data_IF_721075176391
#
_entry.id   IF_721075176391
#
_cell.length_a   1.000
_cell.length_b   1.000
_cell.length_c   1.000
_cell.angle_alpha   90.00
_cell.angle_beta   90.00
_cell.angle_gamma   90.00
#
_symmetry.space_group_name_H-M   'P 1'
#
loop_
_entity.id
_entity.type
_entity.pdbx_description
1 polymer ?
#
# COMPACT_ATOMS: atom_id res chain seq x y z
N UNK A 1 -58.99 -44.01 5.67
CA UNK A 1 -57.66 -44.34 6.72
C UNK A 1 -56.87 -42.58 7.01
N UNK A 2 -57.02 -42.36 8.77
CA UNK A 2 -57.00 -41.09 8.71
C UNK A 2 -56.02 -41.84 9.94
N UNK A 3 -54.65 -41.27 9.74
CA UNK A 3 -53.77 -41.36 10.98
C UNK A 3 -53.67 -40.90 12.01
N UNK A 4 -53.88 -41.02 13.49
CA UNK A 4 -53.72 -40.59 14.20
C UNK A 4 -51.88 -39.81 14.64
N UNK A 5 -52.29 -38.14 15.44
CA UNK A 5 -50.79 -37.72 15.49
C UNK A 5 -50.82 -37.83 17.10
N UNK A 6 -49.62 -38.36 17.74
CA UNK A 6 -49.62 -38.47 18.85
C UNK A 6 -49.15 -37.09 19.32
N UNK A 7 -49.56 -37.03 21.04
CA UNK A 7 -49.29 -35.59 21.82
C UNK A 7 -47.72 -36.29 21.86
N UNK A 8 -46.80 -34.95 22.07
CA UNK A 8 -45.92 -35.07 23.01
C UNK A 8 -46.48 -34.04 24.27
N UNK A 9 -45.86 -34.37 25.24
CA UNK A 9 -45.75 -34.16 26.96
C UNK A 9 -45.03 -33.10 26.98
N UNK A 10 -45.25 -31.98 27.35
CA UNK A 10 -44.49 -30.86 28.04
C UNK A 10 -44.29 -31.07 29.58
N UNK A 11 -42.97 -31.26 29.72
CA UNK A 11 -42.12 -31.39 31.70
C UNK A 11 -40.97 -30.55 31.16
N UNK A 12 -41.82 -28.87 32.40
CA UNK A 12 -40.55 -28.39 32.00
C UNK A 12 -39.54 -28.63 32.67
N UNK A 13 -38.31 -27.67 32.70
CA UNK A 13 -37.07 -27.52 33.51
C UNK A 13 -36.63 -25.68 33.32
N UNK A 14 -36.74 -25.16 34.26
CA UNK A 14 -36.17 -23.62 34.39
C UNK A 14 -34.94 -23.70 34.57
N UNK A 15 -33.88 -24.04 34.00
CA UNK A 15 -32.54 -23.69 34.06
C UNK A 15 -32.13 -22.82 34.46
N UNK A 16 -32.32 -22.08 35.85
CA UNK A 16 -32.13 -20.94 36.57
C UNK A 16 -30.31 -20.71 36.83
N UNK A 17 -29.93 -20.20 35.74
CA UNK A 17 -28.20 -19.79 34.96
C UNK A 17 -27.62 -18.56 36.22
N UNK A 18 -27.21 -19.11 37.33
CA UNK A 18 -26.68 -18.04 38.35
C UNK A 18 -25.63 -17.55 38.00
N UNK A 19 -24.83 -16.25 37.76
CA UNK A 19 -23.38 -15.71 37.57
C UNK A 19 -22.77 -16.06 38.02
N UNK A 20 -21.75 -16.41 37.35
CA UNK A 20 -20.47 -16.95 38.37
C UNK A 20 -19.80 -16.01 39.54
N UNK A 21 -19.58 -16.29 40.43
CA UNK A 21 -18.85 -15.18 41.59
C UNK A 21 -17.56 -14.69 41.34
N UNK A 22 -17.69 -12.63 41.24
CA UNK A 22 -16.83 -12.01 40.94
C UNK A 22 -15.78 -11.92 41.35
N UNK A 23 -14.87 -12.75 42.03
CA UNK A 23 -13.04 -12.90 42.16
C UNK A 23 -12.39 -12.15 41.69
N UNK A 24 -12.13 -10.85 42.49
CA UNK A 24 -11.31 -9.97 41.58
C UNK A 24 -9.57 -11.08 41.39
N UNK A 25 -8.77 -11.35 40.01
CA UNK A 25 -7.37 -11.65 40.48
C UNK A 25 -7.03 -11.15 41.61
N UNK A 26 -6.15 -11.97 42.31
CA UNK A 26 -4.93 -11.61 43.50
C UNK A 26 -4.21 -10.74 42.28
N UNK A 27 -3.82 -9.16 43.04
CA UNK A 27 -2.61 -8.78 41.98
C UNK A 27 -1.43 -9.04 43.18
N UNK A 28 -1.68 -9.51 43.75
CA UNK A 28 -0.12 -10.21 44.81
C UNK A 28 1.22 -10.40 43.16
N UNK A 29 2.43 -9.11 43.28
CA UNK A 29 3.34 -9.89 42.18
C UNK A 29 4.03 -11.14 42.68
N UNK A 30 4.50 -11.93 41.66
CA UNK A 30 5.42 -13.45 42.43
C UNK A 30 6.29 -13.16 43.01
N UNK A 31 6.29 -13.71 44.23
CA UNK A 31 7.33 -14.22 45.54
C UNK A 31 8.69 -14.58 44.96
N UNK A 32 9.61 -14.04 45.16
CA UNK A 32 11.52 -14.34 44.51
C UNK A 32 11.65 -15.75 44.60
N UNK A 33 10.37 -16.95 45.30
CA UNK A 33 10.85 -18.25 44.91
C UNK A 33 9.75 -18.42 44.24
N UNK A 34 9.13 -18.30 43.52
CA UNK A 34 7.98 -18.60 42.69
C UNK A 34 9.46 -18.91 41.27
N UNK A 35 9.13 -20.34 40.65
CA UNK A 35 9.32 -20.66 39.61
C UNK A 35 9.52 -19.85 37.99
N UNK A 36 10.63 -18.84 37.82
CA UNK A 36 10.28 -18.16 36.66
C UNK A 36 10.27 -18.97 35.64
N UNK A 37 9.49 -18.37 34.56
CA UNK A 37 8.85 -19.02 33.32
C UNK A 37 10.52 -19.36 32.32
N UNK A 38 11.30 -18.49 32.84
CA UNK A 38 12.56 -19.26 32.55
C UNK A 38 13.37 -20.28 32.71
N UNK A 39 13.50 -20.78 34.25
CA UNK A 39 13.36 -22.04 35.16
C UNK A 39 12.94 -22.95 34.52
N UNK A 40 11.80 -22.65 34.20
CA UNK A 40 10.88 -23.80 33.38
C UNK A 40 11.09 -23.93 32.12
N UNK A 41 11.73 -22.99 31.36
CA UNK A 41 12.21 -23.38 30.04
C UNK A 41 13.46 -23.84 29.94
N UNK A 42 13.95 -24.12 30.89
CA UNK A 42 15.34 -24.30 30.70
C UNK A 42 15.26 -26.14 31.57
N UNK A 43 14.47 -26.46 32.44
CA UNK A 43 14.27 -27.52 33.33
C UNK A 43 13.45 -28.40 32.44
N UNK A 44 12.93 -28.01 31.07
CA UNK A 44 11.84 -28.56 30.08
C UNK A 44 13.11 -28.83 28.83
N UNK A 45 14.33 -28.01 28.64
CA UNK A 45 14.71 -27.92 27.33
C UNK A 45 14.49 -27.22 26.40
N UNK A 46 13.61 -26.30 26.35
CA UNK A 46 12.71 -25.92 25.50
C UNK A 46 13.89 -24.83 24.58
N UNK A 47 14.54 -24.42 25.30
CA UNK A 47 15.60 -23.49 24.25
C UNK A 47 16.37 -24.61 23.22
N UNK A 48 17.02 -25.79 23.98
CA UNK A 48 17.31 -26.61 23.12
C UNK A 48 16.25 -26.90 21.98
N UNK A 49 15.13 -27.62 21.76
CA UNK A 49 14.52 -27.82 21.21
C UNK A 49 14.00 -26.83 20.23
N UNK A 50 13.93 -25.33 20.35
CA UNK A 50 13.89 -24.32 20.06
C UNK A 50 14.91 -24.33 18.79
N UNK A 51 16.10 -24.70 19.35
CA UNK A 51 17.36 -24.35 18.51
C UNK A 51 17.60 -25.46 17.46
N UNK A 52 17.42 -26.87 17.96
CA UNK A 52 17.12 -27.80 17.05
C UNK A 52 16.06 -27.51 15.82
N UNK A 53 14.65 -27.38 16.21
CA UNK A 53 13.68 -26.48 15.16
C UNK A 53 14.23 -25.48 14.27
N UNK A 54 14.73 -24.77 14.51
CA UNK A 54 15.18 -23.97 13.67
C UNK A 54 16.39 -24.44 12.95
N UNK A 55 17.20 -25.68 13.30
CA UNK A 55 18.15 -25.93 12.53
C UNK A 55 17.98 -27.00 11.53
N UNK A 56 16.31 -27.59 11.81
CA UNK A 56 15.79 -28.26 10.76
C UNK A 56 15.20 -27.44 9.69
N UNK A 57 14.48 -26.68 10.33
CA UNK A 57 13.95 -25.45 9.14
C UNK A 57 14.64 -25.07 8.20
N UNK A 58 16.07 -24.69 8.90
CA UNK A 58 17.00 -24.07 7.57
C UNK A 58 17.66 -24.55 6.77
N UNK A 59 17.64 -26.30 7.40
CA UNK A 59 17.98 -26.89 6.54
C UNK A 59 17.31 -28.00 5.00
N UNK A 60 16.07 -27.70 5.53
CA UNK A 60 15.18 -28.06 4.83
C UNK A 60 14.85 -26.83 3.80
N UNK A 61 14.54 -25.65 3.95
CA UNK A 61 15.07 -24.48 3.03
C UNK A 61 15.94 -24.47 2.15
N UNK A 62 17.60 -25.47 2.66
CA UNK A 62 18.16 -25.05 1.98
C UNK A 62 18.48 -25.92 1.01
N UNK A 63 17.84 -27.14 1.32
CA UNK A 63 17.97 -28.32 0.43
C UNK A 63 16.66 -27.74 -0.44
N UNK A 64 15.81 -27.52 -0.18
CA UNK A 64 14.72 -27.59 -0.78
C UNK A 64 15.04 -26.35 -2.25
N UNK A 65 15.51 -25.71 -2.08
CA UNK A 65 16.41 -24.67 -2.55
C UNK A 65 17.60 -25.15 -3.53
N UNK A 66 18.08 -26.26 -3.35
CA UNK A 66 19.28 -27.05 -4.46
C UNK A 66 18.83 -28.06 -5.06
N UNK A 67 17.29 -28.25 -4.67
CA UNK A 67 16.69 -29.64 -5.47
C UNK A 67 15.56 -28.52 -6.91
N UNK A 68 15.47 -27.40 -6.44
CA UNK A 68 14.83 -26.27 -7.35
C UNK A 68 16.28 -25.87 -8.64
N UNK A 69 17.03 -25.74 -7.87
CA UNK A 69 18.59 -25.27 -9.17
C UNK A 69 19.32 -26.29 -10.12
N UNK A 70 19.33 -27.64 -9.56
CA UNK A 70 19.92 -28.73 -10.00
C UNK A 70 18.90 -29.49 -10.87
N UNK A 71 17.71 -29.49 -10.89
CA UNK A 71 16.38 -29.97 -12.19
C UNK A 71 15.91 -29.04 -12.91
N UNK A 72 17.09 -28.48 -13.44
CA UNK A 72 16.16 -27.14 -14.86
C UNK A 72 16.80 -27.60 -15.64
N UNK A 73 16.17 -29.45 -16.46
CA UNK A 73 16.17 -29.20 -18.22
C UNK A 73 14.90 -29.32 -18.55
N UNK A 74 14.35 -28.11 -19.26
CA UNK A 74 13.15 -28.06 -20.14
C UNK A 74 11.76 -28.38 -19.96
N UNK A 75 11.00 -27.39 -20.03
CA UNK A 75 9.72 -27.43 -20.69
C UNK A 75 8.77 -27.34 -19.18
N UNK A 76 7.77 -25.69 -19.42
CA UNK A 76 6.31 -25.93 -19.07
C UNK A 76 5.17 -26.30 -18.30
N UNK A 77 4.53 -26.17 -17.57
CA UNK A 77 3.47 -26.12 -17.64
C UNK A 77 3.12 -25.92 -15.92
N UNK A 78 1.69 -25.37 -15.78
CA UNK A 78 1.16 -25.33 -14.26
C UNK A 78 0.58 -26.33 -14.16
N UNK A 79 0.42 -26.33 -12.30
CA UNK A 79 -0.60 -26.57 -11.27
C UNK A 79 0.07 -26.82 -10.22
N UNK A 80 -0.78 -25.57 -9.58
CA UNK A 80 0.05 -25.32 -8.35
C UNK A 80 -1.47 -25.87 -7.78
N UNK A 81 -1.50 -26.92 -6.55
CA UNK A 81 -2.13 -27.63 -5.75
C UNK A 81 -1.71 -27.53 -4.44
N UNK A 82 -2.36 -27.16 -3.69
CA UNK A 82 -2.74 -26.26 -1.90
C UNK A 82 -1.69 -27.74 -0.84
N UNK A 83 -0.81 -26.63 -0.24
CA UNK A 83 -1.81 -27.82 1.18
C UNK A 83 -1.42 -26.78 1.99
N UNK A 84 -2.21 -26.48 2.71
CA UNK A 84 -2.85 -25.67 4.42
C UNK A 84 -2.18 -26.04 4.92
N UNK A 85 -1.67 -25.29 6.21
CA UNK A 85 -1.32 -25.90 7.56
C UNK A 85 -1.15 -24.67 8.39
N UNK A 86 -2.95 -24.85 8.79
CA UNK A 86 -2.97 -23.61 9.78
C UNK A 86 -2.30 -23.35 10.97
N UNK A 87 -1.64 -22.73 11.96
CA UNK A 87 -0.77 -22.21 12.60
C UNK A 87 -1.26 -20.96 13.27
N UNK A 88 -2.60 -20.39 13.91
CA UNK A 88 -3.44 -19.63 14.14
C UNK A 88 -2.26 -19.16 15.48
N UNK A 89 -1.49 -18.54 15.45
CA UNK A 89 -0.82 -17.04 16.45
C UNK A 89 -0.64 -15.70 15.32
N UNK A 90 -1.55 -14.73 15.87
CA UNK A 90 -1.61 -13.44 15.39
C UNK A 90 -0.49 -12.94 14.30
N UNK A 91 -0.72 -13.63 13.19
CA UNK A 91 -0.25 -12.91 12.12
C UNK A 91 -1.50 -13.12 11.27
N UNK A 92 -1.45 -11.66 11.42
CA UNK A 92 -2.31 -10.80 10.18
C UNK A 92 -1.97 -11.77 9.05
N UNK A 93 -3.01 -11.41 7.96
CA UNK A 93 -3.10 -12.02 7.06
C UNK A 93 -2.17 -11.10 6.03
N UNK A 94 -1.23 -11.58 5.45
CA UNK A 94 -0.22 -10.84 5.22
C UNK A 94 -0.50 -11.13 3.81
N UNK A 95 -0.81 -10.63 2.77
CA UNK A 95 -1.39 -10.21 1.31
C UNK A 95 -0.30 -10.96 0.33
N UNK A 96 -0.60 -11.53 -0.49
CA UNK A 96 0.10 -12.13 -1.54
C UNK A 96 1.73 -10.45 -2.03
N UNK A 97 3.05 -10.45 -2.12
CA UNK A 97 3.59 -9.53 -2.59
C UNK A 97 3.03 -8.86 -3.59
N UNK A 98 2.42 -9.39 -4.99
CA UNK A 98 1.66 -8.99 -5.83
C UNK A 98 0.39 -7.98 -5.73
N UNK A 99 -0.36 -8.62 -4.71
CA UNK A 99 -1.70 -8.15 -4.02
C UNK A 99 -1.20 -6.95 -3.39
N UNK A 100 -0.51 -6.97 -2.43
CA UNK A 100 -0.09 -5.87 -1.64
C UNK A 100 0.66 -4.47 -2.06
N UNK A 101 1.35 -4.62 -3.98
CA UNK A 101 1.84 -3.55 -4.39
C UNK A 101 0.74 -3.36 -5.00
N UNK A 102 -1.01 -3.67 -5.62
CA UNK A 102 -1.45 -3.42 -6.38
C UNK A 102 -2.59 -2.74 -5.83
N UNK A 103 -2.48 -3.15 -4.25
CA UNK A 103 -3.66 -2.40 -3.02
C UNK A 103 -3.16 -1.35 -2.65
N UNK A 104 -1.69 -0.88 -2.48
CA UNK A 104 -0.99 0.74 -2.00
C UNK A 104 -1.23 1.50 -3.68
N UNK A 105 -1.10 0.67 -4.73
CA UNK A 105 -0.82 1.75 -5.76
C UNK A 105 -2.60 2.02 -5.99
N UNK A 106 -3.37 1.31 -5.59
CA UNK A 106 -4.94 1.59 -5.71
C UNK A 106 -4.90 2.76 -4.66
N UNK A 107 -4.59 2.30 -3.53
CA UNK A 107 -4.57 3.27 -2.75
C UNK A 107 -4.38 4.66 -3.03
N UNK A 108 -3.10 5.10 -2.98
CA UNK A 108 -2.21 5.80 -3.08
C UNK A 108 -2.92 6.94 -4.60
N UNK A 109 -3.18 5.95 -5.77
CA UNK A 109 -3.50 6.08 -6.93
C UNK A 109 -5.89 7.06 -6.90
N UNK A 110 -6.04 6.07 -5.81
CA UNK A 110 -7.29 6.92 -5.71
C UNK A 110 -7.65 7.85 -4.88
N UNK A 111 -6.17 7.76 -3.77
CA UNK A 111 -6.72 9.28 -3.29
C UNK A 111 -5.51 11.07 -4.84
N UNK A 112 -5.25 10.22 -5.65
CA UNK A 112 -4.53 11.06 -6.58
C UNK A 112 -5.69 11.56 -7.62
N UNK A 113 -6.07 10.30 -7.81
CA UNK A 113 -7.31 10.46 -8.71
C UNK A 113 -9.20 11.81 -8.23
N UNK A 114 -9.18 11.45 -6.71
CA UNK A 114 -9.98 12.34 -6.04
C UNK A 114 -9.28 13.78 -6.32
N UNK A 115 -8.28 13.80 -6.14
CA UNK A 115 -7.50 15.38 -6.39
C UNK A 115 -7.57 15.49 -7.79
N UNK A 116 -7.23 15.00 -8.39
CA UNK A 116 -7.78 15.51 -10.26
C UNK A 116 -9.14 15.51 -10.29
N UNK A 117 -9.94 14.93 -9.92
CA UNK A 117 -11.49 15.28 -10.21
C UNK A 117 -12.02 16.56 -9.40
N UNK A 118 -11.47 16.81 -8.17
CA UNK A 118 -11.53 18.30 -7.49
C UNK A 118 -10.87 19.27 -8.67
N UNK A 119 -9.33 19.06 -8.75
CA UNK A 119 -9.25 20.19 -9.32
C UNK A 119 -9.45 20.43 -10.98
N UNK A 120 -10.33 19.54 -11.44
CA UNK A 120 -11.41 19.43 -12.46
C UNK A 120 -12.42 19.71 -12.52
N UNK A 121 -13.43 19.93 -11.28
CA UNK A 121 -14.66 20.93 -10.61
C UNK A 121 -14.31 22.14 -10.28
N UNK A 122 -13.23 22.12 -9.81
CA UNK A 122 -12.66 23.64 -9.34
C UNK A 122 -12.52 24.79 -10.49
N UNK A 123 -11.60 23.84 -11.37
CA UNK A 123 -11.25 24.59 -12.74
C UNK A 123 -12.74 24.88 -13.59
N UNK A 124 -13.61 23.80 -13.57
CA UNK A 124 -14.68 24.27 -14.19
C UNK A 124 -15.86 25.28 -13.76
N UNK A 125 -15.84 25.40 -12.34
CA UNK A 125 -16.20 26.68 -11.53
C UNK A 125 -15.78 27.52 -11.87
N UNK A 126 -14.51 27.73 -11.93
CA UNK A 126 -13.70 29.41 -11.53
C UNK A 126 -13.69 29.82 -13.10
N UNK A 127 -13.76 28.90 -14.53
CA UNK A 127 -14.03 30.03 -15.51
C UNK A 127 -15.57 29.31 -16.37
N UNK A 128 -16.60 29.46 -15.36
CA UNK A 128 -17.93 29.50 -15.54
C UNK A 128 -18.44 28.25 -16.85
N UNK A 129 -17.58 27.31 -16.70
CA UNK A 129 -18.53 25.91 -17.79
C UNK A 129 -19.41 25.24 -17.21
N UNK A 130 -20.16 24.99 -18.04
CA UNK A 130 -21.23 23.86 -17.89
C UNK A 130 -20.44 22.62 -17.64
N UNK A 131 -21.47 21.79 -16.44
CA UNK A 131 -20.26 20.64 -15.75
C UNK A 131 -21.11 19.52 -16.58
N UNK A 132 -20.47 18.75 -17.64
CA UNK A 132 -20.94 17.62 -18.18
C UNK A 132 -20.37 16.51 -17.13
N UNK A 133 -21.11 15.99 -16.38
CA UNK A 133 -20.90 15.31 -15.26
C UNK A 133 -20.21 13.80 -15.85
N UNK A 134 -20.81 13.13 -16.89
CA UNK A 134 -20.36 12.24 -17.69
C UNK A 134 -19.01 12.26 -18.11
N UNK A 135 -19.05 13.43 -18.50
CA UNK A 135 -17.58 13.25 -19.59
C UNK A 135 -16.44 13.96 -18.04
N UNK A 136 -16.64 14.15 -16.99
CA UNK A 136 -15.62 14.49 -15.66
C UNK A 136 -15.57 13.31 -15.70
N UNK A 137 -16.19 12.34 -15.11
CA UNK A 137 -15.71 11.63 -14.48
C UNK A 137 -15.02 10.29 -15.44
N UNK A 138 -15.40 10.40 -16.86
CA UNK A 138 -14.46 9.73 -17.79
C UNK A 138 -13.07 9.99 -17.86
N UNK A 139 -13.07 11.33 -17.98
CA UNK A 139 -11.43 12.05 -17.67
C UNK A 139 -10.76 11.66 -16.53
N UNK A 140 -11.77 11.76 -15.16
CA UNK A 140 -11.20 11.28 -13.90
C UNK A 140 -10.76 10.15 -14.21
N UNK A 141 -11.43 9.28 -14.65
CA UNK A 141 -11.47 7.53 -14.42
C UNK A 141 -10.19 7.46 -15.76
N UNK A 142 -9.95 7.92 -16.56
CA UNK A 142 -9.08 8.23 -17.60
C UNK A 142 -7.39 8.31 -16.99
N UNK A 143 -8.06 9.33 -16.76
CA UNK A 143 -6.86 9.72 -15.66
C UNK A 143 -6.40 8.99 -14.43
N UNK A 144 -7.32 8.83 -13.77
CA UNK A 144 -6.60 7.80 -12.53
C UNK A 144 -6.02 6.14 -13.25
N UNK A 145 -6.42 5.83 -13.96
CA UNK A 145 -5.84 4.13 -14.95
C UNK A 145 -4.19 4.97 -15.47
N UNK A 146 -4.08 6.48 -15.96
CA UNK A 146 -2.89 6.93 -16.43
C UNK A 146 -1.72 6.64 -14.75
N UNK A 147 -2.56 7.21 -14.06
CA UNK A 147 -1.73 7.37 -12.67
C UNK A 147 -1.54 6.24 -12.04
N UNK A 148 -2.24 5.11 -12.31
CA UNK A 148 -1.88 3.90 -11.51
C UNK A 148 -0.98 3.27 -12.46
N UNK A 149 -0.69 3.28 -13.90
CA UNK A 149 0.57 2.91 -14.26
C UNK A 149 1.22 3.47 -13.89
N UNK A 150 1.38 5.08 -14.16
CA UNK A 150 2.81 5.65 -13.76
C UNK A 150 3.09 5.02 -12.14
N UNK A 151 2.53 5.61 -11.43
CA UNK A 151 2.76 4.56 -10.28
C UNK A 151 3.04 3.35 -10.03
N UNK A 152 2.43 2.66 -10.41
CA UNK A 152 2.93 1.07 -10.45
C UNK A 152 4.28 0.88 -11.35
N UNK A 153 4.51 1.69 -11.95
CA UNK A 153 5.94 1.89 -12.24
C UNK A 153 6.77 2.63 -12.11
N UNK A 154 6.91 3.78 -11.84
CA UNK A 154 7.68 4.32 -10.90
C UNK A 154 7.83 4.48 -9.53
N UNK A 155 7.03 3.79 -8.64
CA UNK A 155 6.84 4.12 -7.30
C UNK A 155 7.47 2.46 -6.78
N UNK A 156 8.50 2.93 -5.42
CA UNK A 156 9.56 2.11 -5.17
C UNK A 156 9.20 0.70 -4.38
N UNK A 157 9.41 -0.64 -4.93
CA UNK A 157 9.58 -1.28 -4.46
C UNK A 157 10.04 -1.94 -3.26
N UNK A 158 9.53 -2.14 -2.04
CA UNK A 158 9.97 -2.39 -0.80
C UNK A 158 11.30 -3.03 -0.56
N UNK A 159 11.23 -4.16 -1.79
CA UNK A 159 12.55 -5.16 -1.65
C UNK A 159 13.12 -4.63 -2.90
N UNK A 160 12.93 -3.72 -4.23
CA UNK A 160 14.07 -3.76 -5.32
C UNK A 160 13.90 -2.49 -6.13
N UNK A 161 14.80 -1.50 -6.04
CA UNK A 161 14.79 -0.32 -6.38
C UNK A 161 15.52 0.00 -7.36
N UNK A 162 15.09 -1.36 -8.55
CA UNK A 162 15.36 -1.10 -9.74
C UNK A 162 14.47 -0.49 -10.90
N UNK A 163 14.63 0.52 -11.25
CA UNK A 163 14.39 1.39 -12.27
C UNK A 163 14.28 0.66 -13.57
N UNK A 164 15.54 0.14 -13.75
CA UNK A 164 16.24 -0.12 -15.11
C UNK A 164 16.88 -1.11 -14.89
N UNK A 165 16.25 -2.47 -15.88
CA UNK A 165 16.56 -3.80 -15.15
C UNK A 165 18.31 -3.96 -16.21
N UNK A 166 19.35 -3.55 -15.10
CA UNK A 166 20.63 -3.48 -15.56
C UNK A 166 21.19 -2.46 -14.79
N UNK A 167 21.08 -1.36 -14.66
CA UNK A 167 21.68 -0.58 -13.70
C UNK A 167 22.40 -0.94 -12.28
N UNK A 168 23.65 -0.68 -11.74
CA UNK A 168 23.63 -1.18 -10.54
C UNK A 168 22.78 0.00 -9.45
N UNK A 169 22.37 -0.46 -8.15
CA UNK A 169 21.90 -0.55 -7.40
C UNK A 169 21.75 0.83 -6.77
N UNK A 170 23.35 1.36 -6.25
CA UNK A 170 23.83 3.00 -5.90
C UNK A 170 23.24 3.91 -6.64
N UNK A 171 23.13 3.53 -8.07
CA UNK A 171 22.50 4.76 -9.39
C UNK A 171 21.04 5.12 -9.00
N UNK A 172 20.41 4.02 -8.21
CA UNK A 172 18.95 3.88 -8.39
C UNK A 172 18.29 4.64 -7.58
N UNK A 173 18.41 5.37 -6.59
CA UNK A 173 18.00 6.14 -5.63
C UNK A 173 18.54 7.51 -6.13
N UNK A 174 19.89 7.88 -6.07
CA UNK A 174 19.63 9.61 -7.10
C UNK A 174 19.32 9.28 -8.28
N UNK A 175 19.47 8.47 -9.03
CA UNK A 175 18.38 8.42 -10.77
C UNK A 175 17.06 8.68 -10.36
N UNK A 176 16.02 8.02 -9.52
CA UNK A 176 15.05 8.26 -8.98
C UNK A 176 14.25 10.01 -8.73
N UNK A 177 15.24 10.31 -7.83
CA UNK A 177 15.34 11.75 -7.68
C UNK A 177 15.68 12.70 -8.47
N UNK A 178 16.81 12.54 -8.94
CA UNK A 178 16.86 13.14 -10.69
C UNK A 178 15.52 13.41 -11.26
N UNK A 179 15.02 12.30 -11.61
CA UNK A 179 13.55 11.76 -12.24
C UNK A 179 12.62 12.69 -11.66
N UNK A 180 12.16 12.04 -10.71
CA UNK A 180 10.98 13.83 -9.77
C UNK A 180 11.34 14.97 -9.44
N UNK A 181 12.95 14.96 -9.76
CA UNK A 181 13.01 16.68 -9.46
C UNK A 181 12.49 16.93 -11.31
N UNK A 182 13.41 16.48 -12.04
CA UNK A 182 13.13 17.12 -13.86
C UNK A 182 11.28 16.91 -13.57
N UNK A 183 11.01 16.09 -12.88
CA UNK A 183 9.33 16.19 -13.46
C UNK A 183 8.38 17.19 -12.88
N UNK A 184 9.43 17.40 -11.20
CA UNK A 184 8.16 18.92 -10.68
C UNK A 184 9.15 19.69 -11.38
N UNK A 185 10.06 20.31 -12.02
CA UNK A 185 10.92 21.40 -12.42
C UNK A 185 9.32 21.81 -13.55
N UNK A 186 9.58 20.31 -14.85
CA UNK A 186 8.83 20.69 -15.87
C UNK A 186 7.79 20.74 -15.71
N UNK A 187 7.06 20.39 -14.73
CA UNK A 187 5.35 20.00 -14.83
C UNK A 187 4.97 21.48 -14.01
N UNK A 188 5.56 21.85 -12.92
CA UNK A 188 5.79 23.33 -12.22
C UNK A 188 5.47 24.42 -13.02
N UNK A 189 6.42 24.43 -13.94
CA UNK A 189 7.25 26.09 -14.83
C UNK A 189 5.95 25.80 -16.12
N UNK A 190 5.61 24.18 -16.48
CA UNK A 190 4.84 24.23 -17.53
C UNK A 190 3.06 24.67 -17.01
N UNK A 191 3.28 24.28 -16.17
CA UNK A 191 1.51 24.88 -15.69
C UNK A 191 1.62 26.22 -15.27
N UNK A 192 2.64 26.93 -14.95
CA UNK A 192 2.70 28.16 -14.66
C UNK A 192 2.55 28.48 -16.10
N UNK A 193 3.18 28.39 -17.25
CA UNK A 193 3.39 28.73 -18.33
C UNK A 193 1.93 28.28 -19.15
N UNK A 194 1.33 27.51 -18.87
CA UNK A 194 -0.24 27.42 -19.19
C UNK A 194 -1.10 28.19 -19.02
N UNK A 195 -1.19 28.18 -17.68
CA UNK A 195 -2.35 28.75 -16.72
C UNK A 195 -1.80 30.68 -17.45
N UNK A 196 -0.47 31.08 -17.63
CA UNK A 196 -0.62 32.42 -17.74
C UNK A 196 -0.43 32.70 -19.13
N UNK A 197 -0.09 32.00 -20.19
CA UNK A 197 -0.09 32.15 -21.87
C UNK A 197 -0.97 31.63 -22.50
N UNK A 198 -1.90 30.50 -22.10
CA UNK A 198 -2.76 29.96 -22.73
C UNK A 198 -3.98 30.14 -22.56
N UNK A 199 -4.74 30.21 -23.56
CA UNK A 199 -6.63 30.38 -23.71
C UNK A 199 -7.20 29.40 -23.09
N UNK A 200 -8.39 30.01 -21.73
CA UNK A 200 -8.88 29.46 -20.95
C UNK A 200 -9.27 27.83 -21.23
N UNK A 201 -9.31 27.32 -22.43
CA UNK A 201 -9.85 25.81 -22.79
C UNK A 201 -8.65 25.15 -22.60
N UNK A 202 -7.47 25.69 -22.83
CA UNK A 202 -6.37 25.03 -22.81
C UNK A 202 -5.90 24.49 -21.30
N UNK A 203 -5.96 26.09 -20.52
CA UNK A 203 -5.86 26.04 -18.89
C UNK A 203 -6.81 24.71 -18.74
N UNK A 204 -7.82 25.04 -18.98
CA UNK A 204 -9.14 24.06 -18.00
C UNK A 204 -8.48 22.63 -18.32
N UNK A 205 -8.21 22.11 -19.58
CA UNK A 205 -7.61 20.68 -19.85
C UNK A 205 -6.42 20.17 -19.32
N UNK A 206 -5.84 21.45 -19.04
CA UNK A 206 -4.16 20.54 -18.89
C UNK A 206 -4.01 21.00 -17.57
N UNK A 207 -4.50 22.12 -17.17
CA UNK A 207 -4.00 22.18 -15.77
C UNK A 207 -4.28 21.66 -14.39
N UNK A 208 -5.67 20.89 -14.38
CA UNK A 208 -5.68 19.92 -13.49
C UNK A 208 -5.01 18.34 -13.52
N UNK A 209 -4.65 17.95 -15.02
CA UNK A 209 -3.54 16.76 -14.50
C UNK A 209 -2.31 16.95 -13.92
N UNK A 210 -1.77 18.36 -15.10
CA UNK A 210 -0.40 18.65 -14.43
C UNK A 210 -0.20 19.34 -12.91
N UNK A 211 -1.27 20.08 -12.90
CA UNK A 211 -1.53 20.21 -11.22
C UNK A 211 -0.97 18.66 -10.26
N UNK A 212 -1.55 17.58 -10.23
CA UNK A 212 -1.54 16.38 -9.68
C UNK A 212 -0.15 16.53 -9.56
N UNK A 213 0.05 15.83 -11.02
CA UNK A 213 1.56 15.49 -11.01
C UNK A 213 2.61 15.78 -11.04
N UNK A 214 1.75 17.64 -10.72
CA UNK A 214 3.40 18.42 -10.09
C UNK A 214 3.50 17.91 -8.53
N UNK A 215 2.36 17.75 -7.90
CA UNK A 215 2.41 17.48 -6.62
C UNK A 215 2.78 16.47 -5.94
N UNK A 216 2.22 15.01 -6.83
CA UNK A 216 2.73 13.87 -6.83
C UNK A 216 4.40 14.00 -6.69
N UNK A 217 5.05 14.49 -8.01
CA UNK A 217 6.45 15.36 -8.47
C UNK A 217 7.13 15.72 -6.63
N UNK A 218 6.41 16.49 -6.20
CA UNK A 218 6.66 17.17 -5.00
C UNK A 218 6.99 16.20 -3.65
N UNK A 219 5.83 15.67 -3.38
CA UNK A 219 5.49 14.41 -2.11
C UNK A 219 6.83 13.49 -2.27
N UNK A 220 7.14 13.05 -3.37
CA UNK A 220 8.30 11.38 -3.95
C UNK A 220 9.51 12.26 -3.54
N UNK A 221 9.80 13.64 -3.48
CA UNK A 221 11.72 14.35 -3.79
C UNK A 221 11.73 14.27 -1.78
N UNK A 222 12.41 14.41 -1.93
CA UNK A 222 13.23 14.39 -0.70
C UNK A 222 13.37 16.22 0.04
N UNK A 223 12.77 16.09 1.42
CA UNK A 223 12.82 17.76 1.95
C UNK A 223 13.63 18.47 0.81
N UNK A 224 15.26 18.47 0.91
CA UNK A 224 15.66 19.64 0.22
C UNK A 224 15.84 19.42 -1.23
N UNK A 225 15.15 18.62 -1.92
CA UNK A 225 15.37 18.66 -3.64
C UNK A 225 14.02 18.81 -3.66
N UNK A 226 12.58 18.83 -2.80
CA UNK A 226 11.68 19.47 -2.89
C UNK A 226 11.85 20.90 -2.26
N UNK A 227 12.62 21.83 -2.05
CA UNK A 227 12.44 23.19 -1.45
C UNK A 227 13.50 23.68 -2.46
N UNK A 228 14.35 23.10 -3.60
CA UNK A 228 14.84 23.57 -4.37
C UNK A 228 14.31 23.40 -5.75
N UNK A 229 13.59 22.48 -5.99
CA UNK A 229 12.60 22.97 -7.11
C UNK A 229 11.35 23.43 -7.46
N UNK A 230 10.66 23.48 -6.20
CA UNK A 230 9.83 25.09 -5.35
C UNK A 230 10.70 26.51 -5.93
N UNK A 231 11.46 26.54 -5.12
CA UNK A 231 12.78 27.58 -5.38
C UNK A 231 12.85 27.99 -6.64
N UNK A 232 13.11 26.96 -7.93
CA UNK A 232 13.31 27.27 -9.27
C UNK A 232 11.92 27.69 -9.69
N UNK A 233 10.79 27.23 -9.52
CA UNK A 233 9.63 27.08 -10.00
C UNK A 233 9.26 28.71 -9.79
N UNK A 234 9.27 29.79 -8.52
CA UNK A 234 9.07 30.33 -7.93
C UNK A 234 9.84 31.70 -8.80
N UNK A 235 11.59 31.04 -8.87
CA UNK A 235 12.39 32.23 -9.65
C UNK A 235 11.94 32.35 -11.12
N UNK A 236 11.01 30.87 -11.53
CA UNK A 236 10.62 31.28 -12.87
C UNK A 236 9.39 31.89 -12.97
N UNK A 237 8.52 32.08 -11.94
CA UNK A 237 7.56 33.44 -11.91
C UNK A 237 8.17 34.52 -11.84
N UNK A 238 8.91 34.57 -11.10
CA UNK A 238 10.19 36.06 -11.16
C UNK A 238 10.30 36.55 -12.08
N UNK A 239 11.37 35.35 -13.28
CA UNK A 239 11.49 35.86 -14.24
C UNK A 239 10.88 36.15 -15.33
N UNK A 240 9.40 35.48 -15.47
CA UNK A 240 8.73 35.57 -16.46
C UNK A 240 7.90 36.94 -16.41
N UNK A 241 7.82 37.47 -15.06
CA UNK A 241 7.47 38.73 -15.24
C UNK A 241 5.58 38.68 -14.61
N UNK A 242 5.29 37.62 -14.47
CA UNK A 242 3.80 37.32 -13.89
C UNK A 242 3.38 38.25 -13.19
N UNK A 243 3.00 38.82 -12.85
CA UNK A 243 2.11 39.40 -11.48
C UNK A 243 1.01 38.72 -11.12
N UNK A 244 2.07 38.38 -9.63
CA UNK A 244 1.12 37.91 -8.15
C UNK A 244 -0.11 38.97 -8.11
N UNK A 245 -1.03 39.21 -8.02
CA UNK A 245 -2.05 40.17 -7.65
C UNK A 245 -2.39 39.39 -6.57
#
# INVERSE_FOLDING_TARGET
MARSRKAARTSGAATTVQPPPLAHPDRSGPSIDDQTLFKIAEQRQLFRQAAERGKNHQQSKLKMKKIRVVGGDDHDSSSDDDDDDDDDDDEVPTLSPGAERILEAMLWTTSLAMLHFTFDVLVQHQYGTEILWKALVQRSFSAWAVFLLLFYALHPRKGDQTLLPGLPARYQTPLRQAVFFAMSIVSGCYLIYVTNRKGYLATQKRAPPLGVLWVWAVVELELPWATLSLLVAASYVYTQGYEIK
#
